data_IF_618106046429
#
_entry.id   IF_618106046429
#
_cell.length_a   1.000
_cell.length_b   1.000
_cell.length_c   1.000
_cell.angle_alpha   90.00
_cell.angle_beta   90.00
_cell.angle_gamma   90.00
#
_symmetry.space_group_name_H-M   'P 1'
#
loop_
_entity.id
_entity.type
_entity.pdbx_description
1 polymer ?
#
# COMPACT_ATOMS: atom_id res chain seq x y z
N UNK A 1 4.66 19.62 -20.06
CA UNK A 1 4.14 18.73 -18.83
C UNK A 1 3.14 19.86 -17.99
N UNK A 2 2.02 19.18 -18.04
CA UNK A 2 0.94 20.38 -16.43
C UNK A 2 1.66 20.62 -15.70
N UNK A 3 2.08 21.54 -14.91
CA UNK A 3 2.04 21.79 -14.16
C UNK A 3 1.41 21.38 -12.93
N UNK A 4 1.96 20.57 -12.02
CA UNK A 4 1.64 19.88 -10.47
C UNK A 4 1.06 20.63 -10.15
N UNK A 5 0.04 20.82 -9.03
CA UNK A 5 -0.84 21.50 -8.00
C UNK A 5 -0.09 21.85 -6.93
N UNK A 6 0.09 22.68 -6.03
CA UNK A 6 1.05 23.10 -4.88
C UNK A 6 1.27 21.96 -4.16
N UNK A 7 -0.14 21.51 -3.28
CA UNK A 7 -0.03 20.18 -2.56
C UNK A 7 0.59 19.30 -2.93
N UNK A 8 0.54 18.84 -4.59
CA UNK A 8 0.46 17.66 -4.97
C UNK A 8 2.55 17.65 -4.69
N UNK A 9 2.80 19.09 -5.52
CA UNK A 9 4.49 19.01 -5.15
C UNK A 9 4.93 18.96 -4.09
N UNK A 10 4.49 19.48 -2.87
CA UNK A 10 5.25 19.05 -1.70
C UNK A 10 4.90 17.97 -1.16
N UNK A 11 3.44 16.81 -1.29
CA UNK A 11 3.68 15.36 -1.35
C UNK A 11 5.06 14.89 -1.92
N UNK A 12 5.48 15.26 -3.58
CA UNK A 12 6.77 14.47 -3.95
C UNK A 12 7.53 14.81 -3.14
N UNK A 13 8.01 16.29 -3.05
CA UNK A 13 9.19 16.60 -2.31
C UNK A 13 9.31 16.08 -1.18
N UNK A 14 8.70 14.95 -0.50
CA UNK A 14 8.81 14.23 0.64
C UNK A 14 9.61 13.11 0.20
N UNK A 15 8.91 12.65 -1.82
CA UNK A 15 9.82 11.71 -1.84
C UNK A 15 10.88 11.81 -3.03
N UNK A 16 11.10 12.77 -3.12
CA UNK A 16 12.51 13.49 -3.99
C UNK A 16 13.87 12.92 -3.17
N UNK A 17 14.78 12.90 -3.87
CA UNK A 17 15.87 13.18 -3.49
C UNK A 17 16.67 14.13 -3.98
N UNK A 18 17.47 14.61 -3.66
CA UNK A 18 18.43 15.81 -4.30
C UNK A 18 18.86 15.60 -5.27
N UNK A 19 18.36 14.89 -6.01
CA UNK A 19 19.09 14.29 -7.67
C UNK A 19 17.27 14.36 -8.08
N UNK A 20 16.09 14.92 -7.76
CA UNK A 20 14.96 14.86 -8.24
C UNK A 20 14.48 13.23 -8.65
N UNK A 21 14.82 12.19 -7.91
CA UNK A 21 14.70 10.88 -8.22
C UNK A 21 13.62 10.46 -6.82
N UNK A 22 12.43 9.70 -7.68
CA UNK A 22 11.73 8.95 -6.45
C UNK A 22 12.90 7.77 -5.74
N UNK A 23 12.91 7.83 -4.45
CA UNK A 23 13.73 7.01 -3.32
C UNK A 23 13.22 6.73 -1.94
N UNK A 24 12.63 5.87 -1.48
CA UNK A 24 12.05 5.91 0.03
C UNK A 24 13.39 6.34 1.25
N UNK A 25 13.33 7.18 1.71
CA UNK A 25 14.30 7.20 3.04
C UNK A 25 14.43 5.67 3.62
N UNK A 26 15.70 5.48 4.12
CA UNK A 26 16.40 3.97 4.64
C UNK A 26 15.53 3.91 5.57
N UNK A 27 15.32 5.01 6.50
CA UNK A 27 14.74 4.96 7.86
C UNK A 27 13.40 4.56 8.04
N UNK A 28 12.79 4.99 6.97
CA UNK A 28 11.45 4.66 6.76
C UNK A 28 11.19 3.08 6.82
N UNK A 29 11.85 2.11 6.34
CA UNK A 29 11.53 1.12 5.51
C UNK A 29 10.97 0.16 6.50
N UNK A 30 11.63 0.44 8.19
CA UNK A 30 10.94 -0.48 8.99
C UNK A 30 9.98 0.75 10.19
N UNK A 31 9.55 1.55 9.50
CA UNK A 31 8.68 2.46 10.58
C UNK A 31 7.33 1.99 10.83
N UNK A 32 7.52 1.62 12.39
CA UNK A 32 5.98 1.63 12.87
C UNK A 32 4.96 2.08 12.54
N UNK A 33 5.16 3.18 12.53
CA UNK A 33 4.40 4.51 12.66
C UNK A 33 3.43 4.84 11.17
N UNK A 34 2.43 5.56 11.47
CA UNK A 34 1.79 5.90 9.82
C UNK A 34 2.69 7.19 9.37
N UNK A 35 3.83 6.11 8.39
CA UNK A 35 4.90 6.92 7.69
C UNK A 35 4.01 7.14 6.34
N UNK A 36 3.96 7.73 5.32
CA UNK A 36 4.04 7.39 3.98
C UNK A 36 5.22 6.62 3.28
N UNK A 37 5.69 7.00 3.62
CA UNK A 37 7.32 5.99 3.39
C UNK A 37 7.53 4.93 3.90
N UNK A 38 6.67 4.69 4.80
CA UNK A 38 6.62 2.50 5.07
C UNK A 38 6.09 2.34 4.01
N UNK A 39 6.94 0.84 4.44
CA UNK A 39 6.63 -0.66 3.53
C UNK A 39 5.34 -1.20 4.16
N UNK A 40 4.51 -0.08 4.99
CA UNK A 40 3.79 -1.83 5.65
C UNK A 40 2.49 -1.81 4.54
N UNK A 41 2.46 -2.46 4.30
CA UNK A 41 0.53 -3.32 3.38
C UNK A 41 -0.47 -3.93 4.53
N UNK A 42 -1.29 -3.49 4.16
CA UNK A 42 -2.26 -3.89 4.45
C UNK A 42 -2.82 -5.08 3.32
N UNK A 43 -2.97 -6.13 3.74
CA UNK A 43 -3.64 -7.31 3.45
C UNK A 43 -5.17 -7.47 3.44
N UNK A 44 -5.82 -6.83 2.41
CA UNK A 44 -7.10 -6.70 2.08
C UNK A 44 -7.56 -8.17 1.08
N UNK A 45 -8.72 -8.91 2.23
CA UNK A 45 -9.43 -10.26 1.66
C UNK A 45 -10.05 -10.11 0.86
N UNK A 46 -10.65 -10.44 -0.53
CA UNK A 46 -11.90 -10.44 -1.17
C UNK A 46 -12.35 -11.37 -1.21
N UNK A 47 -13.60 -11.78 -0.75
CA UNK A 47 -14.34 -12.61 -0.51
C UNK A 47 -14.36 -13.76 -1.67
N UNK A 48 -14.82 -12.64 -3.17
CA UNK A 48 -14.42 -13.08 -4.46
C UNK A 48 -13.56 -13.54 -5.13
N UNK A 49 -12.61 -13.22 -4.53
CA UNK A 49 -11.06 -13.41 -5.30
C UNK A 49 -10.06 -13.96 -4.66
N UNK A 50 -9.61 -15.56 -4.76
CA UNK A 50 -8.73 -16.45 -3.87
C UNK A 50 -8.08 -16.55 -5.73
N UNK A 51 -6.21 -16.09 -4.95
CA UNK A 51 -5.06 -16.52 -5.62
C UNK A 51 -4.85 -17.91 -5.74
N UNK A 52 -4.29 -18.41 -6.64
CA UNK A 52 -4.48 -20.13 -7.33
C UNK A 52 -3.32 -20.15 -6.15
N UNK A 53 -2.28 -19.55 -5.51
CA UNK A 53 -1.77 -20.02 -4.46
C UNK A 53 -2.93 -20.29 -3.07
N UNK A 54 -3.55 -20.15 -3.31
CA UNK A 54 -4.40 -20.19 -2.24
C UNK A 54 -4.65 -21.10 -1.75
N UNK A 55 -4.22 -22.06 -0.31
CA UNK A 55 -5.08 -22.85 0.11
C UNK A 55 -6.58 -22.84 1.28
N UNK A 56 -7.81 -23.09 0.41
CA UNK A 56 -9.17 -22.72 1.60
C UNK A 56 -8.94 -23.59 2.54
N UNK A 57 -8.70 -22.73 3.62
CA UNK A 57 -9.39 -23.69 5.11
C UNK A 57 -10.92 -23.75 5.10
N UNK A 58 -11.60 -24.65 6.28
CA UNK A 58 -12.73 -24.96 6.78
C UNK A 58 -13.44 -23.29 6.55
N UNK A 59 -12.57 -22.61 7.40
CA UNK A 59 -13.32 -21.29 8.20
C UNK A 59 -13.44 -20.14 7.08
N UNK A 60 -12.74 -20.38 5.58
CA UNK A 60 -12.86 -19.56 4.53
C UNK A 60 -13.98 -19.26 3.87
N UNK A 61 -15.16 -20.63 4.30
CA UNK A 61 -16.29 -20.33 3.30
C UNK A 61 -17.23 -20.20 4.12
N UNK A 62 -17.54 -19.69 5.43
CA UNK A 62 -18.33 -19.40 6.06
C UNK A 62 -18.44 -17.68 5.68
N UNK A 63 -17.36 -17.03 5.34
CA UNK A 63 -17.18 -15.51 4.95
C UNK A 63 -17.72 -15.77 3.72
N UNK A 64 -18.12 -16.46 2.76
CA UNK A 64 -18.43 -16.37 1.68
C UNK A 64 -20.11 -16.12 1.40
N UNK A 65 -20.40 -16.72 2.49
CA UNK A 65 -22.05 -16.76 2.53
C UNK A 65 -22.60 -15.27 3.33
N UNK A 66 -21.73 -14.75 3.85
CA UNK A 66 -22.23 -12.64 4.14
C UNK A 66 -22.22 -11.99 3.30
N UNK A 67 -22.10 -12.72 2.03
CA UNK A 67 -21.96 -11.38 0.74
C UNK A 67 -23.31 -12.05 -0.18
N UNK A 68 -24.10 -12.89 0.50
CA UNK A 68 -25.29 -13.06 -0.44
C UNK A 68 -26.28 -12.09 0.52
#
# INVERSE_FOLDING_TARGET
MPRMSKKRRLEWAFFLNERNRITFNALCRGCTHDCKQSFRAIVVLCPRYYSKRWKARPTDKENQDYVR
#
